data_IF_628968186691
#
_entry.id   IF_628968186691
#
_cell.length_a   1.000
_cell.length_b   1.000
_cell.length_c   1.000
_cell.angle_alpha   90.00
_cell.angle_beta   90.00
_cell.angle_gamma   90.00
#
_symmetry.space_group_name_H-M   'P 1'
#
loop_
_entity.id
_entity.type
_entity.pdbx_description
1 polymer ?
#
# COMPACT_ATOMS: atom_id res chain seq x y z
N UNK A 1 21.37 11.84 -6.05
CA UNK A 1 21.52 10.66 -6.72
C UNK A 1 20.48 10.21 -6.73
N UNK A 2 19.92 9.85 -8.23
CA UNK A 2 19.50 8.39 -8.54
C UNK A 2 19.09 7.52 -8.20
N UNK A 3 17.94 7.33 -7.63
CA UNK A 3 17.49 6.32 -6.93
C UNK A 3 17.19 5.02 -8.42
N UNK A 4 18.05 4.14 -8.43
CA UNK A 4 17.84 2.96 -9.37
C UNK A 4 16.68 2.03 -8.68
N UNK A 5 15.47 2.17 -8.67
CA UNK A 5 14.41 2.01 -8.24
C UNK A 5 14.24 0.19 -9.13
N UNK A 6 14.57 -0.06 -10.12
CA UNK A 6 14.66 -0.89 -10.86
C UNK A 6 15.24 -1.83 -9.98
N UNK A 7 16.74 -2.04 -9.36
CA UNK A 7 17.47 -3.11 -8.89
C UNK A 7 17.40 -2.48 -7.76
N UNK A 8 16.25 -2.16 -6.87
CA UNK A 8 15.96 -2.13 -5.75
C UNK A 8 14.64 -3.29 -5.75
N UNK A 9 14.14 -2.93 -6.03
CA UNK A 9 12.70 -3.85 -6.94
C UNK A 9 13.08 -5.37 -7.07
N UNK A 10 14.24 -5.57 -8.09
CA UNK A 10 14.92 -6.75 -8.40
C UNK A 10 15.11 -7.43 -7.18
N UNK A 11 16.08 -6.85 -6.67
CA UNK A 11 16.60 -7.70 -5.26
C UNK A 11 16.06 -8.02 -4.14
N UNK A 12 14.85 -7.08 -3.81
CA UNK A 12 13.65 -7.80 -3.08
C UNK A 12 12.99 -8.49 -3.61
N UNK A 13 12.82 -8.77 -4.77
CA UNK A 13 12.16 -10.17 -4.97
C UNK A 13 12.86 -11.35 -5.45
N UNK A 14 14.23 -11.57 -5.84
CA UNK A 14 15.54 -12.35 -5.49
C UNK A 14 15.17 -12.82 -4.07
N UNK A 15 15.88 -11.99 -3.38
CA UNK A 15 15.74 -12.30 -2.06
C UNK A 15 14.57 -12.88 -1.31
N UNK A 16 13.44 -12.54 -1.46
CA UNK A 16 12.19 -12.88 -1.17
C UNK A 16 12.34 -14.67 -1.60
N UNK A 17 12.17 -14.91 -3.32
CA UNK A 17 12.22 -16.14 -3.43
C UNK A 17 13.12 -16.67 -2.91
N UNK A 18 14.54 -16.52 -2.80
CA UNK A 18 15.86 -17.43 -2.52
C UNK A 18 15.25 -17.85 -1.02
N UNK A 19 15.19 -16.90 -0.31
CA UNK A 19 14.66 -17.03 1.37
C UNK A 19 13.51 -18.36 1.53
N UNK A 20 12.21 -18.02 0.35
CA UNK A 20 11.28 -19.03 0.41
C UNK A 20 11.89 -20.83 0.46
N UNK A 21 12.61 -20.72 -1.24
CA UNK A 21 12.88 -21.64 -1.63
C UNK A 21 14.33 -22.69 -0.81
N UNK A 22 15.23 -21.91 0.00
CA UNK A 22 16.07 -22.38 0.09
C UNK A 22 16.29 -22.05 1.98
N UNK A 23 15.27 -21.68 2.62
CA UNK A 23 15.20 -21.65 4.34
C UNK A 23 14.02 -22.00 4.82
N UNK A 24 14.62 -23.10 5.61
CA UNK A 24 12.87 -23.80 6.13
C UNK A 24 12.59 -23.01 7.57
N UNK A 25 11.03 -22.76 7.38
CA UNK A 25 10.52 -22.17 8.70
C UNK A 25 9.85 -23.11 9.15
N UNK A 26 10.10 -22.51 10.78
CA UNK A 26 9.10 -23.18 11.88
C UNK A 26 7.77 -23.25 11.79
N UNK A 27 6.54 -23.91 11.98
CA UNK A 27 5.11 -23.94 11.85
C UNK A 27 4.41 -22.19 12.53
N UNK A 28 3.97 -21.41 12.20
CA UNK A 28 3.10 -20.23 12.62
C UNK A 28 2.35 -20.47 13.30
N UNK A 29 1.55 -21.68 13.69
CA UNK A 29 0.89 -22.49 14.55
C UNK A 29 0.77 -24.13 14.66
N UNK A 30 0.32 -24.33 15.79
CA UNK A 30 0.55 -26.11 15.89
C UNK A 30 -0.21 -27.10 14.96
N UNK A 31 -1.30 -26.23 14.18
CA UNK A 31 -1.99 -26.92 13.15
C UNK A 31 -1.51 -26.63 11.82
N UNK A 32 -0.55 -26.15 11.84
CA UNK A 32 0.01 -25.76 10.53
C UNK A 32 0.72 -26.65 9.07
N UNK A 33 0.53 -27.23 8.06
CA UNK A 33 0.70 -27.66 7.41
C UNK A 33 1.67 -26.92 6.33
N UNK A 34 2.77 -27.12 7.25
CA UNK A 34 4.36 -26.67 6.14
C UNK A 34 4.73 -27.31 5.27
N UNK A 35 3.82 -28.30 4.55
CA UNK A 35 3.70 -28.87 3.05
C UNK A 35 3.35 -28.60 2.24
N UNK A 36 2.02 -27.42 2.55
CA UNK A 36 1.33 -26.31 1.78
C UNK A 36 2.12 -25.27 1.20
N UNK A 37 2.32 -24.67 0.15
CA UNK A 37 2.73 -23.73 -0.81
C UNK A 37 2.01 -22.41 -0.18
N UNK A 38 2.37 -21.35 -0.10
CA UNK A 38 1.63 -20.19 0.51
C UNK A 38 0.28 -19.31 -0.61
N UNK A 39 0.11 -20.11 -1.54
CA UNK A 39 -0.86 -19.86 -2.21
C UNK A 39 -2.12 -21.03 -2.19
N UNK A 40 -1.49 -21.78 -1.38
CA UNK A 40 -2.79 -22.77 -0.95
C UNK A 40 -3.72 -22.87 0.09
N UNK A 41 -5.19 -22.73 0.12
CA UNK A 41 -5.88 -22.64 1.09
C UNK A 41 -5.73 -23.41 2.43
N UNK A 42 -5.23 -22.55 3.08
CA UNK A 42 -4.84 -22.92 4.73
C UNK A 42 -3.33 -23.10 4.90
N UNK A 43 -2.85 -22.76 3.85
CA UNK A 43 -0.89 -22.38 4.12
C UNK A 43 -0.93 -20.92 4.81
N UNK A 44 -0.22 -21.03 5.68
CA UNK A 44 0.66 -19.60 6.04
C UNK A 44 1.29 -18.87 5.55
N UNK A 45 1.99 -17.72 5.36
CA UNK A 45 2.98 -17.35 4.66
C UNK A 45 3.83 -16.44 5.74
N UNK A 46 5.57 -17.22 5.35
CA UNK A 46 6.46 -16.89 5.99
C UNK A 46 7.71 -15.93 5.92
N UNK A 47 7.17 -15.71 4.53
CA UNK A 47 8.22 -14.61 4.07
C UNK A 47 7.53 -13.60 3.14
N UNK A 48 7.25 -12.52 3.43
CA UNK A 48 6.26 -11.41 2.38
C UNK A 48 7.48 -9.92 2.55
N UNK A 49 7.36 -9.46 1.36
CA UNK A 49 7.81 -8.57 1.10
C UNK A 49 6.81 -7.41 0.95
N UNK A 50 7.07 -6.35 1.48
CA UNK A 50 6.01 -5.02 2.22
C UNK A 50 6.48 -4.28 1.13
N UNK A 51 5.67 -3.03 0.84
CA UNK A 51 5.87 -1.85 -0.64
C UNK A 51 6.56 -0.82 0.87
N UNK A 52 6.88 -0.05 0.00
CA UNK A 52 8.20 1.16 0.77
C UNK A 52 7.11 2.46 1.27
N UNK A 53 5.48 1.99 0.50
CA UNK A 53 4.35 2.94 0.77
C UNK A 53 3.74 2.82 1.59
N UNK A 54 3.58 1.46 2.00
CA UNK A 54 2.92 1.14 2.87
C UNK A 54 3.64 1.37 4.58
N UNK A 55 5.02 0.90 4.20
CA UNK A 55 5.89 1.42 5.35
C UNK A 55 6.29 2.86 5.26
N UNK A 56 5.77 4.05 4.59
CA UNK A 56 5.84 5.07 4.89
C UNK A 56 5.03 5.44 5.47
N UNK A 57 3.73 5.00 5.00
CA UNK A 57 2.34 5.34 5.69
C UNK A 57 2.26 4.93 7.04
N UNK A 58 2.85 3.97 7.94
CA UNK A 58 2.63 3.06 9.13
C UNK A 58 3.49 4.23 9.84
N UNK A 59 4.94 4.56 9.25
CA UNK A 59 6.20 5.47 9.81
C UNK A 59 5.27 6.60 10.09
N UNK A 60 4.60 7.75 9.50
CA UNK A 60 3.91 8.64 9.68
C UNK A 60 2.60 8.72 10.45
N UNK A 61 1.80 7.08 10.66
CA UNK A 61 0.75 7.18 11.46
C UNK A 61 1.12 6.51 12.70
N UNK A 62 2.17 6.09 13.12
CA UNK A 62 2.55 5.33 14.13
C UNK A 62 3.71 6.97 15.25
N UNK A 63 3.88 8.07 14.27
CA UNK A 63 4.67 8.78 15.25
C UNK A 63 6.02 8.56 15.09
N UNK A 64 6.90 8.01 14.06
CA UNK A 64 8.13 8.24 13.79
C UNK A 64 8.41 9.47 13.29
N UNK A 65 9.73 9.76 13.60
CA UNK A 65 10.10 11.28 12.97
C UNK A 65 10.36 10.79 11.06
N UNK A 66 10.56 11.90 10.37
CA UNK A 66 10.98 12.01 8.63
C UNK A 66 12.02 11.17 8.59
N UNK A 67 12.45 10.55 7.64
CA UNK A 67 14.20 10.05 7.77
C UNK A 67 14.90 11.20 7.43
N UNK A 68 16.05 11.19 8.61
CA UNK A 68 17.12 12.19 8.59
C UNK A 68 17.97 11.40 7.46
N UNK A 69 18.40 12.02 6.51
CA UNK A 69 19.21 11.43 5.30
C UNK A 69 20.81 11.98 5.69
N UNK A 70 21.28 12.47 6.65
CA UNK A 70 22.58 12.52 7.33
C UNK A 70 23.23 11.54 8.52
N UNK A 71 22.43 10.41 8.63
CA UNK A 71 22.63 9.08 8.68
C UNK A 71 21.55 7.64 8.40
N UNK A 72 21.82 7.03 8.63
CA UNK A 72 21.20 5.35 8.39
C UNK A 72 20.62 4.92 9.38
N UNK A 73 19.90 5.33 10.46
CA UNK A 73 18.89 5.03 11.47
C UNK A 73 17.72 4.95 11.00
N UNK A 74 17.39 5.70 10.07
CA UNK A 74 16.18 5.48 9.80
C UNK A 74 16.01 3.83 9.08
N UNK A 75 16.90 3.32 8.72
CA UNK A 75 16.55 1.57 7.96
C UNK A 75 16.51 0.52 9.01
N UNK A 76 16.78 0.89 9.90
CA UNK A 76 16.76 0.09 11.60
C UNK A 76 15.16 0.72 12.11
N UNK A 77 14.83 2.00 11.99
CA UNK A 77 13.43 2.11 12.15
C UNK A 77 11.90 1.49 11.09
N UNK A 78 12.58 1.44 9.87
CA UNK A 78 11.86 1.14 8.58
C UNK A 78 11.71 -0.76 9.16
N UNK A 79 13.03 -1.50 9.31
CA UNK A 79 12.96 -3.34 9.33
C UNK A 79 11.69 -3.39 10.47
N UNK A 80 12.26 -2.30 11.39
CA UNK A 80 10.94 -2.55 12.93
C UNK A 80 9.66 -2.26 12.25
N UNK A 81 9.21 -1.73 11.86
CA UNK A 81 7.79 -1.30 10.64
C UNK A 81 7.77 -2.20 9.70
N UNK A 82 8.59 -3.06 9.06
CA UNK A 82 8.43 -4.39 8.45
C UNK A 82 7.76 -5.18 9.05
N UNK A 83 8.46 -5.47 10.13
CA UNK A 83 8.25 -6.35 11.08
C UNK A 83 7.18 -6.87 12.05
N UNK A 84 6.36 -5.43 11.75
CA UNK A 84 4.83 -5.25 12.94
C UNK A 84 3.88 -4.78 11.77
N UNK A 85 4.43 -5.18 10.05
CA UNK A 85 3.29 -4.85 9.12
C UNK A 85 2.70 -6.05 8.84
N UNK A 86 1.69 -6.95 9.54
CA UNK A 86 1.24 -7.91 9.05
C UNK A 86 0.51 -8.04 7.93
N UNK A 87 -0.95 -8.91 7.86
CA UNK A 87 -1.66 -8.97 6.67
C UNK A 87 -2.73 -8.27 7.06
N UNK A 88 -3.12 -8.32 8.43
CA UNK A 88 -4.42 -7.61 8.43
C UNK A 88 -4.00 -6.20 8.52
N UNK A 89 -2.77 -5.62 8.86
CA UNK A 89 -2.79 -4.01 8.86
C UNK A 89 -2.12 -4.06 7.17
N UNK A 90 -1.53 -4.61 6.57
CA UNK A 90 -1.56 -4.54 4.90
C UNK A 90 -2.99 -4.46 4.16
N UNK A 91 -3.77 -5.23 4.76
CA UNK A 91 -5.48 -5.49 4.30
C UNK A 91 -5.99 -3.90 4.75
N UNK A 92 -6.03 -4.10 5.60
CA UNK A 92 -6.66 -2.11 6.39
C UNK A 92 -5.85 -0.91 5.30
N UNK A 93 -4.59 -0.97 5.64
CA UNK A 93 -3.96 0.11 4.28
C UNK A 93 -4.69 -0.14 2.92
N UNK A 94 -4.78 -1.57 2.71
CA UNK A 94 -4.99 -1.44 0.79
C UNK A 94 -6.79 -1.12 0.64
N UNK A 95 -7.45 -1.62 1.87
CA UNK A 95 -8.71 -1.10 1.95
C UNK A 95 -8.81 0.65 2.36
N UNK A 96 -8.17 1.12 2.70
CA UNK A 96 -7.83 2.82 3.20
C UNK A 96 -7.45 3.64 2.02
N UNK A 97 -6.88 3.04 1.41
CA UNK A 97 -6.25 3.51 -0.47
C UNK A 97 -7.55 3.26 -1.27
N UNK A 98 -8.23 2.47 -1.53
CA UNK A 98 -9.03 1.86 -1.87
C UNK A 98 -10.35 2.98 -1.35
N UNK A 99 -10.62 3.53 -0.96
CA UNK A 99 -11.44 4.10 -0.33
C UNK A 99 -11.61 5.82 -0.25
N UNK A 100 -9.94 6.12 -0.08
CA UNK A 100 -9.13 7.44 -0.61
C UNK A 100 -9.67 7.75 -2.15
N UNK A 101 -9.61 6.72 -3.05
CA UNK A 101 -9.25 6.49 -4.37
C UNK A 101 -10.64 6.95 -5.04
N UNK A 102 -12.20 6.21 -4.28
CA UNK A 102 -13.28 6.09 -4.37
C UNK A 102 -13.78 7.49 -4.14
N UNK A 103 -13.65 8.09 -2.61
CA UNK A 103 -13.87 9.66 -2.61
C UNK A 103 -13.50 10.84 -3.47
N UNK A 104 -12.12 10.62 -3.60
CA UNK A 104 -11.37 11.46 -5.00
C UNK A 104 -12.21 11.46 -5.89
N UNK A 105 -12.71 10.49 -6.46
CA UNK A 105 -13.39 10.43 -7.55
C UNK A 105 -14.60 10.56 -7.89
N UNK A 106 -15.27 10.46 -6.81
CA UNK A 106 -16.68 11.03 -6.20
C UNK A 106 -16.42 12.61 -6.42
N UNK A 107 -15.51 12.95 -5.60
CA UNK A 107 -15.43 14.76 -5.53
C UNK A 107 -15.15 14.97 -6.84
N UNK A 108 -14.40 14.71 -7.67
CA UNK A 108 -14.09 15.14 -9.23
C UNK A 108 -15.24 15.09 -9.98
N UNK A 109 -15.87 14.09 -9.69
CA UNK A 109 -17.30 13.71 -10.47
C UNK A 109 -18.52 15.15 -9.97
N UNK A 110 -18.60 15.47 -8.76
CA UNK A 110 -19.69 16.43 -8.34
C UNK A 110 -18.81 17.31 -8.90
N UNK A 111 -17.60 18.11 -8.87
CA UNK A 111 -17.22 19.44 -9.83
C UNK A 111 -17.79 19.47 -11.07
N UNK A 112 -16.99 18.48 -11.65
CA UNK A 112 -17.47 18.46 -13.62
C UNK A 112 -18.92 18.19 -13.53
N UNK A 113 -20.06 17.96 -12.83
CA UNK A 113 -21.35 17.92 -12.56
C UNK A 113 -22.06 19.21 -12.43
N UNK A 114 -21.52 20.54 -11.42
CA UNK A 114 -21.38 21.26 -11.06
C UNK A 114 -21.21 22.67 -12.41
N UNK A 115 -20.35 22.03 -12.75
CA UNK A 115 -19.29 23.02 -13.66
C UNK A 115 -20.35 23.00 -15.17
N UNK A 116 -20.28 21.68 -14.87
CA UNK A 116 -21.39 21.65 -16.55
C UNK A 116 -22.89 22.21 -16.19
N UNK A 117 -23.36 22.19 -14.99
CA UNK A 117 -24.57 22.65 -14.72
C UNK A 117 -24.44 24.26 -14.42
N UNK A 118 -23.23 25.04 -14.26
CA UNK A 118 -23.52 26.37 -14.48
C UNK A 118 -23.05 27.03 -15.97
N UNK A 119 -22.19 25.93 -17.24
CA UNK A 119 -22.26 25.83 -18.67
C UNK A 119 -23.82 26.34 -18.96
N UNK A 120 -24.34 25.03 -18.39
CA UNK A 120 -26.06 24.51 -19.11
C UNK A 120 -26.71 26.33 -18.48
N UNK A 121 -26.04 26.42 -17.79
CA UNK A 121 -27.40 27.54 -16.92
C UNK A 121 -27.15 29.37 -17.83
N UNK A 122 -26.36 28.93 -18.65
CA UNK A 122 -25.39 30.56 -19.35
C UNK A 122 -26.78 30.43 -20.84
N UNK A 123 -27.01 29.37 -20.93
CA UNK A 123 -28.29 29.48 -22.35
C UNK A 123 -29.52 29.00 -21.91
N UNK A 124 -30.01 28.81 -20.63
CA UNK A 124 -31.37 28.71 -20.44
C UNK A 124 -31.77 29.61 -20.77
N UNK A 125 -33.02 29.81 -21.40
CA UNK A 125 -34.04 31.14 -21.52
C UNK A 125 -34.32 31.86 -20.12
N UNK A 126 -34.21 33.05 -19.80
CA UNK A 126 -34.39 33.94 -19.47
C UNK A 126 -35.71 33.97 -18.26
N UNK A 127 -36.40 33.31 -19.19
CA UNK A 127 -38.21 33.29 -18.80
C UNK A 127 -38.81 32.73 -19.81
N UNK A 128 -39.87 31.90 -19.01
CA UNK A 128 -40.81 31.02 -19.89
C UNK A 128 -41.53 32.00 -21.15
N UNK A 129 -41.19 31.45 -22.48
CA UNK A 129 -41.47 31.44 -24.16
C UNK A 129 -40.73 33.02 -24.49
N UNK A 130 -39.50 32.90 -23.86
CA UNK A 130 -38.26 33.41 -24.98
C UNK A 130 -37.99 33.25 -26.96
#
# INVERSE_FOLDING_TARGET
>A
KDRNLNDTRYIARLVLNYTKDYLDFLPLSDDENTKLNDTQKGSKVHVEAKSGMLTSALRHTWGFSAKDRNNHLHHAIDAAIIAYANNSIVKAFSDFKKEQESNSVELYAKKISELDYKNKRKFFEPFSGF
#
